data_IF_827599932291
#
_entry.id   IF_827599932291
#
_cell.length_a   1.000
_cell.length_b   1.000
_cell.length_c   1.000
_cell.angle_alpha   90.00
_cell.angle_beta   90.00
_cell.angle_gamma   90.00
#
_symmetry.space_group_name_H-M   'P 1'
#
loop_
_entity.id
_entity.type
_entity.pdbx_description
1 polymer ?
#
# COMPACT_ATOMS: atom_id res chain seq x y z
N UNK A 1 -19.39 34.16 -1.58
CA UNK A 1 -20.43 33.13 -1.78
C UNK A 1 -19.18 32.15 -1.47
N UNK A 2 -19.92 31.56 -0.67
CA UNK A 2 -18.83 30.17 -0.43
C UNK A 2 -19.68 28.93 -0.90
N UNK A 3 -19.14 27.80 -1.85
CA UNK A 3 -19.65 26.56 -1.99
C UNK A 3 -20.26 26.05 -0.78
N UNK A 4 -21.90 25.40 -0.94
CA UNK A 4 -22.02 24.42 -0.20
C UNK A 4 -21.24 22.85 -0.50
N UNK A 5 -20.50 22.86 0.32
CA UNK A 5 -19.88 20.89 0.04
C UNK A 5 -21.06 19.81 0.91
N UNK A 6 -21.58 19.28 -0.12
CA UNK A 6 -22.31 18.60 0.17
C UNK A 6 -21.47 16.99 0.74
N UNK A 7 -21.56 16.84 1.77
CA UNK A 7 -20.41 15.62 2.76
C UNK A 7 -20.16 14.27 1.75
N UNK A 8 -19.07 13.75 1.35
CA UNK A 8 -19.25 12.51 0.49
C UNK A 8 -19.64 11.15 1.54
N UNK A 9 -20.63 10.87 0.63
CA UNK A 9 -21.11 9.50 1.84
C UNK A 9 -21.02 8.44 0.90
N UNK A 10 -20.41 7.38 1.35
CA UNK A 10 -19.61 6.09 0.63
C UNK A 10 -20.67 4.68 0.67
N UNK A 11 -20.40 4.24 -0.27
CA UNK A 11 -21.83 3.35 -0.43
C UNK A 11 -21.90 2.08 0.92
N UNK A 12 -22.91 1.82 1.25
CA UNK A 12 -22.84 0.85 2.01
C UNK A 12 -22.46 -0.46 1.75
N UNK A 13 -21.90 -1.47 2.04
CA UNK A 13 -21.16 -2.60 2.17
C UNK A 13 -19.49 -2.48 1.29
N UNK A 14 -19.58 -0.72 0.70
CA UNK A 14 -17.82 -0.76 0.42
C UNK A 14 -16.25 -1.12 1.23
N UNK A 15 -15.87 -2.14 1.31
CA UNK A 15 -14.62 -2.32 1.66
C UNK A 15 -12.93 -2.06 1.40
N UNK A 16 -12.22 -1.37 2.15
CA UNK A 16 -11.23 -1.34 1.40
C UNK A 16 -10.55 -3.08 1.43
N UNK A 17 -9.43 -3.01 -0.06
CA UNK A 17 -8.91 -4.00 -0.86
C UNK A 17 -7.65 -4.67 -0.37
N UNK A 18 -6.96 -3.16 -0.83
CA UNK A 18 -5.11 -2.98 -0.51
C UNK A 18 -5.21 -1.62 -0.43
N UNK A 19 -3.87 -1.63 -0.24
CA UNK A 19 -3.40 -0.07 0.14
C UNK A 19 -1.66 -0.20 -0.87
N UNK A 20 -1.70 1.03 -1.60
CA UNK A 20 -0.18 1.05 -1.92
C UNK A 20 0.66 2.03 -0.75
N UNK A 21 2.11 2.02 -0.94
CA UNK A 21 2.68 2.71 0.10
C UNK A 21 4.05 3.22 -0.85
N UNK A 22 4.01 5.04 -0.57
CA UNK A 22 5.42 5.22 -1.59
C UNK A 22 6.32 4.90 -0.48
N UNK A 23 7.40 4.37 -0.79
CA UNK A 23 8.62 4.01 0.29
C UNK A 23 10.11 4.38 -0.23
N UNK A 24 10.94 4.09 0.27
CA UNK A 24 12.34 4.45 -0.04
C UNK A 24 12.66 3.59 -0.64
N UNK A 25 12.56 2.07 0.27
CA UNK A 25 13.31 1.11 -0.74
C UNK A 25 12.15 -0.03 -0.37
N UNK A 26 11.88 -0.91 -2.11
CA UNK A 26 10.29 -1.83 -1.52
C UNK A 26 10.91 -2.74 -1.35
N UNK A 27 12.11 -3.77 -1.24
CA UNK A 27 13.11 -5.01 -0.66
C UNK A 27 12.96 -4.62 1.04
N UNK A 28 13.05 -3.67 1.13
CA UNK A 28 13.36 -3.30 2.98
C UNK A 28 12.16 -3.44 3.19
N UNK A 29 10.81 -2.13 2.83
CA UNK A 29 9.60 -2.23 3.77
C UNK A 29 9.05 -3.73 2.93
N UNK A 30 9.19 -4.49 2.09
CA UNK A 30 8.42 -5.60 2.38
C UNK A 30 8.54 -6.53 3.26
N UNK A 31 10.07 -6.63 3.54
CA UNK A 31 10.39 -7.85 4.51
C UNK A 31 9.89 -7.65 5.92
N UNK A 32 9.62 -5.56 5.79
CA UNK A 32 9.35 -5.43 7.57
C UNK A 32 7.80 -5.84 7.28
N UNK A 33 7.21 -5.47 6.72
CA UNK A 33 5.61 -5.90 6.54
C UNK A 33 5.23 -7.13 6.62
N UNK A 34 6.13 -8.24 5.31
CA UNK A 34 5.88 -9.86 5.85
C UNK A 34 6.49 -10.25 6.91
N UNK A 35 7.21 -9.57 7.75
CA UNK A 35 7.81 -10.00 9.23
C UNK A 35 6.46 -9.77 9.98
N UNK A 36 5.79 -8.54 10.61
CA UNK A 36 5.10 -7.77 11.10
C UNK A 36 3.44 -8.09 11.41
N UNK A 37 3.32 -8.62 10.14
CA UNK A 37 2.08 -8.61 9.77
C UNK A 37 1.66 -10.41 8.97
N UNK A 38 3.03 -10.96 9.07
CA UNK A 38 2.54 -12.45 7.96
C UNK A 38 2.15 -12.74 7.32
N UNK A 39 2.45 -11.89 6.62
CA UNK A 39 2.03 -11.28 5.01
C UNK A 39 3.33 -12.60 4.25
N UNK A 40 3.04 -12.85 2.41
CA UNK A 40 3.94 -13.78 1.99
C UNK A 40 4.12 -12.87 0.41
N UNK A 41 5.15 -12.64 0.08
CA UNK A 41 5.70 -11.73 -1.34
C UNK A 41 4.69 -12.69 -2.35
N UNK A 42 4.01 -12.00 -3.05
CA UNK A 42 3.18 -12.45 -4.63
C UNK A 42 3.44 -11.97 -5.58
N UNK A 43 4.45 -10.72 -5.65
CA UNK A 43 5.19 -10.08 -6.61
C UNK A 43 6.36 -9.22 -6.22
N UNK A 44 7.60 -9.15 -6.65
CA UNK A 44 8.56 -8.40 -6.49
C UNK A 44 9.41 -8.16 -7.67
N UNK A 45 9.44 -6.69 -7.64
CA UNK A 45 10.32 -6.08 -9.06
C UNK A 45 11.16 -5.20 -8.18
N UNK A 46 12.12 -4.49 -9.32
CA UNK A 46 13.31 -3.80 -8.92
C UNK A 46 13.00 -2.84 -7.98
N UNK A 47 11.66 -1.99 -8.19
CA UNK A 47 10.90 -1.05 -7.67
C UNK A 47 9.81 -0.98 -6.79
N UNK A 48 9.36 -2.24 -6.75
CA UNK A 48 8.00 -2.27 -6.09
C UNK A 48 7.92 -3.86 -5.34
N UNK A 49 7.28 -4.29 -4.30
CA UNK A 49 6.92 -5.45 -4.10
C UNK A 49 4.89 -5.16 -3.37
N UNK A 50 4.74 -6.33 -3.33
CA UNK A 50 3.15 -7.17 -3.35
C UNK A 50 3.24 -8.08 -2.49
N UNK A 51 2.33 -7.41 -1.22
CA UNK A 51 2.27 -9.08 -0.75
C UNK A 51 1.07 -8.94 0.22
N UNK A 52 0.58 -10.23 0.12
CA UNK A 52 -0.80 -10.59 1.04
C UNK A 52 -0.85 -12.10 2.32
N UNK A 53 -1.57 -12.26 2.32
CA UNK A 53 -1.85 -13.27 3.29
C UNK A 53 -2.94 -14.38 1.93
N UNK A 54 -2.77 -15.71 2.48
CA UNK A 54 -3.66 -16.77 1.48
C UNK A 54 -3.10 -16.61 0.10
N UNK A 55 -4.70 -16.63 -0.82
CA UNK A 55 -4.44 -16.17 -2.18
C UNK A 55 -4.63 -15.18 -3.07
N UNK A 56 -4.89 -13.96 -1.98
CA UNK A 56 -5.35 -12.97 -2.18
C UNK A 56 -4.51 -12.33 -3.15
N UNK A 57 -4.39 -11.21 -4.44
CA UNK A 57 -3.73 -10.82 -4.99
C UNK A 57 -2.39 -9.98 -4.59
N UNK A 58 -2.81 -9.06 -3.69
CA UNK A 58 -2.42 -8.27 -2.72
C UNK A 58 -2.86 -7.80 -1.92
N UNK A 59 -2.51 -7.83 -0.08
CA UNK A 59 -3.51 -6.52 0.39
C UNK A 59 -2.84 -5.52 0.52
N UNK A 60 -1.40 -5.45 0.31
CA UNK A 60 -0.28 -4.04 0.81
C UNK A 60 0.58 -4.69 -0.61
N UNK A 61 1.26 -3.00 -1.42
CA UNK A 61 2.18 -2.82 -2.18
C UNK A 61 2.77 -1.68 -1.74
N UNK A 62 4.20 -2.13 -1.82
CA UNK A 62 5.35 -0.96 -1.37
C UNK A 62 5.86 -0.59 -3.03
N UNK A 63 6.13 1.06 -2.77
CA UNK A 63 6.14 1.20 -4.03
C UNK A 63 7.30 2.51 -4.10
N UNK A 64 8.40 2.13 -4.93
CA UNK A 64 9.26 3.57 -4.82
C UNK A 64 8.73 4.48 -5.56
N UNK A 65 7.68 5.27 -5.62
CA UNK A 65 7.30 6.51 -6.51
C UNK A 65 8.02 7.45 -5.95
N UNK A 66 8.50 8.01 -4.80
CA UNK A 66 9.09 9.14 -4.13
C UNK A 66 10.34 8.80 -4.74
N UNK A 67 11.32 7.51 -5.06
CA UNK A 67 12.51 7.23 -5.57
C UNK A 67 13.18 7.39 -3.78
N UNK A 68 14.06 7.03 -4.40
CA UNK A 68 15.57 6.59 -3.26
C UNK A 68 15.82 7.96 -2.55
N UNK A 69 15.20 8.77 -2.64
CA UNK A 69 15.42 9.94 -1.97
C UNK A 69 14.34 10.33 -0.97
N UNK A 70 13.07 9.46 -1.32
CA UNK A 70 11.80 9.74 -0.14
C UNK A 70 12.29 10.27 1.32
N UNK A 71 12.15 11.00 1.94
CA UNK A 71 12.64 11.80 3.17
C UNK A 71 11.77 11.06 4.37
N UNK A 72 12.70 9.86 4.95
CA UNK A 72 11.59 9.36 6.29
C UNK A 72 11.56 10.85 7.42
N UNK A 73 10.36 11.10 7.93
CA UNK A 73 10.47 11.93 8.94
C UNK A 73 10.69 10.91 10.27
#
# INVERSE_FOLDING_TARGET
MGRKVEPFVIARGTRMGHIHLSVKDSQLASTFYQDVLELVDKLTIPSASWIASGDYHHHLAVNEWGGKKLVQT
#
